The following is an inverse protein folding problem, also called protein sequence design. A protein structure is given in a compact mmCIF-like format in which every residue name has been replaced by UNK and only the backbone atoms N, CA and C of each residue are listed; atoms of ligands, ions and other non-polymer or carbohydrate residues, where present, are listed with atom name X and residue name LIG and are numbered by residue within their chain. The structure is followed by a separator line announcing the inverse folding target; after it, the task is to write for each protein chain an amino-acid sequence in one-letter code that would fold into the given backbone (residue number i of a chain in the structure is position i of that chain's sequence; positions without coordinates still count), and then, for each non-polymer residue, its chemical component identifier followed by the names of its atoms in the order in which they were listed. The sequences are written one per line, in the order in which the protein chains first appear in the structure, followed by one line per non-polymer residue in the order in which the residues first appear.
data_IF_992113127639
#
_entry.id   IF_992113127639
#
_cell.length_a   1.000
_cell.length_b   1.000
_cell.length_c   1.000
_cell.angle_alpha   90.00
_cell.angle_beta   90.00
_cell.angle_gamma   90.00
#
_symmetry.space_group_name_H-M   'P 1'
#
loop_
_entity.id
_entity.type
_entity.pdbx_description
1 polymer ?
#
# COMPACT_ATOMS: atom_id res chain seq x y z
N UNK A 1 4.26 -21.69 -28.01
CA UNK A 1 4.22 -21.97 -27.16
C UNK A 1 3.27 -21.38 -26.11
N UNK A 2 2.54 -22.29 -25.99
CA UNK A 2 0.97 -21.58 -25.23
C UNK A 2 1.40 -21.60 -23.56
N UNK A 3 1.66 -20.29 -23.46
CA UNK A 3 2.14 -20.03 -21.79
C UNK A 3 0.91 -19.86 -20.84
N UNK A 4 0.62 -21.05 -20.04
CA UNK A 4 -0.08 -22.20 -19.00
C UNK A 4 -0.10 -21.04 -17.70
N UNK A 5 -1.34 -19.89 -17.62
CA UNK A 5 -1.49 -19.65 -16.23
C UNK A 5 -2.19 -20.07 -15.30
N UNK A 6 -1.63 -20.91 -14.32
CA UNK A 6 -2.13 -21.54 -13.16
C UNK A 6 -2.88 -20.37 -12.44
N UNK A 7 -4.22 -20.24 -12.38
CA UNK A 7 -5.24 -19.38 -11.71
C UNK A 7 -5.15 -20.34 -10.48
N UNK A 8 -4.53 -20.46 -9.59
CA UNK A 8 -4.38 -20.51 -8.05
C UNK A 8 -5.48 -19.73 -7.43
N UNK A 9 -5.98 -20.43 -6.81
CA UNK A 9 -7.20 -19.46 -5.82
C UNK A 9 -6.82 -19.42 -4.46
N UNK A 10 -6.63 -18.06 -4.05
CA UNK A 10 -6.67 -17.40 -3.08
C UNK A 10 -7.26 -18.56 -2.00
N UNK A 11 -6.86 -19.40 -1.56
CA UNK A 11 -7.83 -20.21 -0.56
C UNK A 11 -7.34 -19.56 1.08
N UNK A 12 -8.21 -18.49 1.60
CA UNK A 12 -8.09 -17.42 2.92
C UNK A 12 -7.94 -18.90 4.35
N UNK A 13 -7.36 -19.15 4.37
CA UNK A 13 -6.88 -20.55 5.50
C UNK A 13 -6.96 -19.45 6.95
N UNK A 14 -8.36 -19.37 7.38
CA UNK A 14 -8.68 -17.98 8.36
C UNK A 14 -7.87 -18.81 9.84
N UNK A 15 -6.94 -17.73 9.76
CA UNK A 15 -6.03 -17.71 11.00
C UNK A 15 -7.00 -16.96 12.39
N UNK A 16 -6.69 -18.03 13.37
CA UNK A 16 -7.23 -16.94 14.90
C UNK A 16 -7.39 -15.77 15.08
N UNK A 17 -8.33 -14.84 14.70
CA UNK A 17 -8.20 -13.48 14.57
C UNK A 17 -7.52 -12.82 16.02
N UNK A 18 -6.35 -12.30 16.20
CA UNK A 18 -5.77 -11.72 17.61
C UNK A 18 -6.76 -10.41 17.89
N UNK A 19 -6.92 -10.40 19.32
CA UNK A 19 -7.57 -9.82 19.97
C UNK A 19 -7.65 -8.29 19.17
N UNK A 20 -8.63 -7.19 18.90
CA UNK A 20 -8.36 -5.89 17.99
C UNK A 20 -8.21 -5.30 19.07
N UNK A 21 -6.66 -5.10 19.32
CA UNK A 21 -6.25 -3.82 20.31
C UNK A 21 -7.01 -2.60 19.08
N UNK A 22 -7.04 -1.48 19.25
CA UNK A 22 -7.10 -0.52 18.37
C UNK A 22 -5.83 0.10 17.99
N UNK A 23 -5.75 -0.73 16.45
CA UNK A 23 -4.52 -0.09 15.45
C UNK A 23 -4.59 1.34 15.51
N UNK A 24 -3.54 2.24 16.32
CA UNK A 24 -3.23 3.18 16.02
C UNK A 24 -2.35 3.66 14.81
N UNK A 25 -3.10 4.25 13.85
CA UNK A 25 -2.18 4.67 12.92
C UNK A 25 -1.57 6.11 12.95
N UNK A 26 -0.46 6.05 12.76
CA UNK A 26 0.61 7.46 12.14
C UNK A 26 -0.42 8.35 11.11
N UNK A 27 -0.99 9.58 11.89
CA UNK A 27 -1.43 10.42 11.17
C UNK A 27 0.00 11.43 10.58
N UNK A 28 -0.16 11.34 9.05
CA UNK A 28 0.58 12.33 8.58
C UNK A 28 0.51 13.43 7.63
N UNK A 29 0.48 14.34 7.80
CA UNK A 29 0.20 16.22 7.22
C UNK A 29 0.20 15.76 5.87
N UNK A 30 -0.72 16.52 4.85
CA UNK A 30 -0.46 16.43 3.60
C UNK A 30 0.11 17.13 2.89
N UNK A 31 0.83 18.12 3.59
CA UNK A 31 1.97 18.94 3.33
C UNK A 31 3.36 18.84 3.54
N UNK A 32 3.18 17.56 4.04
CA UNK A 32 4.97 16.76 4.52
C UNK A 32 5.14 15.50 3.71
N UNK A 33 4.28 15.04 2.30
CA UNK A 33 4.00 14.27 1.28
C UNK A 33 4.23 15.29 0.26
N UNK A 34 5.26 14.91 -0.92
CA UNK A 34 5.76 14.74 -2.02
C UNK A 34 5.26 14.02 -3.13
N UNK A 35 4.24 13.88 -3.84
CA UNK A 35 4.34 12.60 -5.09
C UNK A 35 5.22 12.93 -5.97
N UNK A 36 5.59 11.75 -6.52
CA UNK A 36 6.20 11.39 -8.10
C UNK A 36 5.98 10.78 -8.79
N UNK A 37 6.31 9.77 -9.38
CA UNK A 37 5.33 8.94 -10.63
C UNK A 37 4.56 8.02 -9.68
N UNK A 38 3.30 7.91 -10.24
CA UNK A 38 2.78 6.70 -10.79
C UNK A 38 3.55 5.01 -11.07
N UNK A 39 4.19 4.16 -10.18
CA UNK A 39 4.11 3.05 -10.53
C UNK A 39 3.35 1.69 -10.05
N UNK A 40 2.39 1.65 -9.99
CA UNK A 40 1.42 0.66 -10.55
C UNK A 40 0.23 1.09 -10.30
N UNK A 41 -0.86 0.96 -11.46
CA UNK A 41 -1.97 0.65 -11.74
C UNK A 41 -2.91 -0.47 -11.82
N UNK A 42 -4.10 -0.10 -10.87
CA UNK A 42 -4.76 -1.63 -10.98
C UNK A 42 -6.10 -0.93 -10.83
N UNK A 43 -7.51 -2.28 -10.94
CA UNK A 43 -8.89 -1.65 -10.64
C UNK A 43 -9.51 -1.03 -9.43
N UNK A 44 -8.53 -1.05 -8.58
CA UNK A 44 -9.21 -0.63 -7.39
C UNK A 44 -8.13 1.07 -6.78
N UNK A 45 -7.72 1.32 -8.08
CA UNK A 45 -6.52 2.52 -7.76
C UNK A 45 -5.18 2.39 -7.59
N UNK A 46 -4.21 3.02 -7.28
CA UNK A 46 -3.05 3.27 -8.24
C UNK A 46 -2.07 3.29 -6.95
N UNK A 47 -0.58 3.08 -7.16
CA UNK A 47 0.12 3.10 -6.23
C UNK A 47 1.32 4.16 -6.89
N UNK A 48 1.80 5.34 -5.85
CA UNK A 48 2.83 6.43 -6.01
C UNK A 48 3.43 6.35 -5.34
N UNK A 49 4.98 6.77 -6.50
CA UNK A 49 6.07 6.83 -5.25
C UNK A 49 6.01 8.35 -4.26
N UNK A 50 6.41 8.26 -3.78
CA UNK A 50 6.46 9.59 -3.28
C UNK A 50 7.87 9.54 -1.91
N UNK A 51 7.96 10.98 -1.86
CA UNK A 51 8.85 11.53 -0.46
C UNK A 51 8.13 11.98 0.80
N UNK A 52 8.01 11.04 1.60
CA UNK A 52 7.59 11.15 3.00
C UNK A 52 8.37 12.37 4.40
N UNK A 53 8.21 13.56 4.40
CA UNK A 53 8.66 14.19 5.70
C UNK A 53 8.24 13.52 6.82
N UNK A 54 9.00 12.45 7.78
CA UNK A 54 8.37 12.29 9.49
C UNK A 54 9.62 12.59 10.50
N UNK A 55 8.98 12.93 11.03
CA UNK A 55 10.21 13.82 12.32
C UNK A 55 11.45 14.39 11.99
N UNK A 56 11.48 15.49 10.65
CA UNK A 56 12.25 15.73 10.03
C UNK A 56 13.24 15.38 8.83
N UNK A 57 13.09 14.07 8.75
CA UNK A 57 13.34 13.09 8.55
C UNK A 57 12.77 12.58 7.08
N UNK A 58 13.30 12.60 5.66
CA UNK A 58 12.76 12.45 4.35
C UNK A 58 13.26 11.00 4.25
N UNK A 59 12.25 10.27 3.40
CA UNK A 59 12.36 9.00 3.41
C UNK A 59 11.64 8.48 2.13
N UNK A 60 11.84 7.90 1.35
CA UNK A 60 10.89 7.35 0.00
C UNK A 60 9.91 6.15 0.87
N UNK A 61 8.66 6.60 0.00
CA UNK A 61 7.05 5.62 0.72
C UNK A 61 6.80 5.70 -0.98
N UNK A 62 5.82 4.52 -0.91
CA UNK A 62 4.49 3.92 -1.84
C UNK A 62 3.52 3.93 -1.21
N UNK A 63 2.80 5.27 -1.83
CA UNK A 63 1.51 5.52 -1.42
C UNK A 63 0.57 4.48 -2.13
N UNK A 64 -0.46 3.96 -1.77
CA UNK A 64 -1.68 3.19 -2.48
C UNK A 64 -3.08 4.32 -2.33
N UNK A 65 -3.05 4.55 -3.22
CA UNK A 65 -4.54 5.43 -3.57
C UNK A 65 -5.87 4.76 -4.05
N UNK A 66 -6.59 4.69 -3.09
CA UNK A 66 -8.44 4.10 -3.88
C UNK A 66 -8.82 5.15 -4.64
N UNK A 67 -9.47 4.03 -5.45
CA UNK A 67 -10.29 4.97 -6.36
C UNK A 67 -11.84 4.73 -5.62
#
# INVERSE_FOLDING_TARGET
TILQFNSGTLTLTRRPKPSPEPLTYPILEWEDIKFEDVIGEGNFGQVIKAMVKKDGIKMSAAIKMLK
#
